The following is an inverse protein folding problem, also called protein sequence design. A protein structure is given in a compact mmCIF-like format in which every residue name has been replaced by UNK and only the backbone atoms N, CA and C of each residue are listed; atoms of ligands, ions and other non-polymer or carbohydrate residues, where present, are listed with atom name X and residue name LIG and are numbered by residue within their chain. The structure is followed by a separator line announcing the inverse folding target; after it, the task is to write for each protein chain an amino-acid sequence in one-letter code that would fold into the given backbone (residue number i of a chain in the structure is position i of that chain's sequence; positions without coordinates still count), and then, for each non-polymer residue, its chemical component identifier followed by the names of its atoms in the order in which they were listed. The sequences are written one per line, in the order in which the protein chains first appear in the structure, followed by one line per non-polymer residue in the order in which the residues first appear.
data_IF_938145569307
#
_entry.id   IF_938145569307
#
_cell.length_a   1.000
_cell.length_b   1.000
_cell.length_c   1.000
_cell.angle_alpha   90.00
_cell.angle_beta   90.00
_cell.angle_gamma   90.00
#
_symmetry.space_group_name_H-M   'P 1'
#
loop_
_entity.id
_entity.type
_entity.pdbx_description
1 polymer ?
#
# COMPACT_ATOMS: atom_id res chain seq x y z
N UNK A 1 -24.90 27.93 -17.05
CA UNK A 1 -25.39 26.64 -17.96
C UNK A 1 -26.64 26.37 -17.48
N UNK A 2 -27.64 26.38 -18.05
CA UNK A 2 -28.93 25.73 -18.19
C UNK A 2 -29.19 24.78 -18.54
N UNK A 3 -28.10 23.87 -18.54
CA UNK A 3 -28.11 22.50 -19.11
C UNK A 3 -27.84 21.84 -18.36
N UNK A 4 -27.81 20.65 -18.11
CA UNK A 4 -27.44 19.59 -17.16
C UNK A 4 -26.01 18.95 -17.74
N UNK A 5 -25.14 18.83 -17.17
CA UNK A 5 -23.65 18.57 -18.11
C UNK A 5 -24.06 16.83 -19.29
N UNK A 6 -24.69 16.05 -18.79
CA UNK A 6 -24.78 15.00 -19.27
C UNK A 6 -25.83 15.26 -20.67
N UNK A 7 -26.41 16.34 -20.68
CA UNK A 7 -27.24 16.54 -22.07
C UNK A 7 -26.72 17.23 -23.13
N UNK A 8 -25.16 17.89 -22.75
CA UNK A 8 -24.31 18.74 -23.50
C UNK A 8 -24.09 17.93 -24.45
N UNK A 9 -23.74 18.17 -26.34
CA UNK A 9 -23.39 17.62 -27.12
C UNK A 9 -21.81 17.26 -26.68
N UNK A 10 -21.15 16.22 -27.21
CA UNK A 10 -19.95 15.25 -27.16
C UNK A 10 -19.24 16.10 -27.34
N UNK A 11 -19.31 17.46 -28.60
CA UNK A 11 -17.95 17.89 -29.43
C UNK A 11 -18.10 18.99 -28.07
N UNK A 12 -19.55 19.47 -28.05
CA UNK A 12 -19.07 21.09 -26.66
C UNK A 12 -18.30 20.61 -25.38
N UNK A 13 -18.64 19.03 -24.70
CA UNK A 13 -17.91 18.45 -23.87
C UNK A 13 -16.31 18.36 -24.22
N UNK A 14 -15.91 17.92 -25.08
CA UNK A 14 -14.83 17.66 -25.70
C UNK A 14 -14.03 19.37 -25.51
N UNK A 15 -14.75 20.04 -26.21
CA UNK A 15 -13.77 21.59 -26.35
C UNK A 15 -13.82 21.66 -24.74
N UNK A 16 -14.81 21.66 -23.79
CA UNK A 16 -14.51 22.64 -22.25
C UNK A 16 -13.62 21.64 -21.85
N UNK A 17 -13.25 20.51 -22.05
CA UNK A 17 -12.67 19.26 -21.14
C UNK A 17 -10.89 19.37 -22.15
N UNK A 18 -10.78 19.06 -22.96
CA UNK A 18 -9.76 19.11 -23.99
C UNK A 18 -8.78 20.42 -24.57
N UNK A 19 -9.85 21.66 -25.11
CA UNK A 19 -9.31 23.11 -25.66
C UNK A 19 -10.40 22.80 -27.09
N UNK A 20 -10.11 24.33 -27.52
CA UNK A 20 -10.93 24.76 -28.98
C UNK A 20 -9.61 24.40 -30.02
N UNK A 21 -8.56 23.43 -29.97
CA UNK A 21 -7.56 23.16 -30.83
C UNK A 21 -7.25 24.60 -31.48
N UNK A 22 -7.59 24.85 -32.96
CA UNK A 22 -7.05 25.81 -33.41
C UNK A 22 -8.10 26.91 -33.26
N UNK A 23 -9.37 26.63 -33.11
CA UNK A 23 -10.42 27.49 -32.95
C UNK A 23 -10.14 28.78 -31.97
N UNK A 24 -10.35 30.15 -32.30
CA UNK A 24 -10.23 31.21 -31.30
C UNK A 24 -11.74 31.34 -30.58
N UNK A 25 -11.37 31.65 -29.64
CA UNK A 25 -12.63 32.04 -28.77
C UNK A 25 -12.29 33.26 -28.04
N UNK A 26 -13.33 33.91 -27.80
CA UNK A 26 -13.47 35.03 -27.52
C UNK A 26 -14.31 35.26 -25.86
N UNK A 27 -12.56 35.47 -25.42
CA UNK A 27 -12.74 36.07 -23.96
C UNK A 27 -12.80 37.23 -23.56
N UNK A 28 -14.12 37.91 -22.63
CA UNK A 28 -14.30 39.04 -22.11
C UNK A 28 -13.80 38.80 -20.35
N UNK A 29 -12.74 39.54 -20.48
CA UNK A 29 -12.06 39.72 -19.00
C UNK A 29 -12.80 41.09 -18.17
N UNK A 30 -13.10 40.97 -16.97
CA UNK A 30 -13.86 42.05 -15.98
C UNK A 30 -12.98 41.55 -15.29
N UNK A 31 -12.36 42.57 -14.18
CA UNK A 31 -11.56 42.15 -13.13
C UNK A 31 -12.20 43.38 -11.90
N UNK A 32 -13.04 44.18 -12.33
CA UNK A 32 -13.75 45.17 -11.50
C UNK A 32 -13.28 46.82 -11.86
N UNK A 33 -11.59 46.71 -12.52
CA UNK A 33 -10.98 48.10 -12.44
C UNK A 33 -11.47 47.74 -14.56
N UNK A 34 -10.94 47.03 -15.01
CA UNK A 34 -10.93 47.41 -16.70
C UNK A 34 -11.78 46.05 -17.69
N UNK A 35 -12.01 46.41 -18.33
CA UNK A 35 -13.04 45.19 -19.31
C UNK A 35 -11.98 45.20 -20.49
N UNK A 36 -11.68 44.23 -20.39
CA UNK A 36 -10.84 43.89 -21.78
C UNK A 36 -11.31 42.59 -22.80
N UNK A 37 -11.70 42.75 -24.10
CA UNK A 37 -11.49 41.52 -24.77
C UNK A 37 -10.75 41.09 -25.66
N UNK A 38 -9.87 39.73 -25.50
CA UNK A 38 -8.97 38.89 -26.34
C UNK A 38 -9.71 37.65 -26.80
N UNK A 39 -9.03 37.37 -28.31
CA UNK A 39 -9.16 35.96 -28.62
C UNK A 39 -8.14 35.17 -28.65
N UNK A 40 -8.28 34.29 -28.29
CA UNK A 40 -6.83 33.09 -28.43
C UNK A 40 -8.18 31.50 -28.13
N UNK A 41 -6.87 30.78 -28.31
CA UNK A 41 -7.91 29.17 -28.19
C UNK A 41 -7.67 29.11 -27.08
N UNK A 42 -8.52 28.20 -26.19
CA UNK A 42 -9.12 27.97 -25.31
C UNK A 42 -8.20 26.29 -24.87
N UNK A 43 -7.53 26.29 -24.36
CA UNK A 43 -6.39 24.68 -23.84
C UNK A 43 -7.30 23.63 -23.36
N UNK A 44 -8.43 23.72 -22.80
CA UNK A 44 -9.43 22.79 -22.21
C UNK A 44 -9.28 22.83 -20.92
N UNK A 45 -10.02 22.64 -19.49
CA UNK A 45 -9.75 22.05 -18.51
C UNK A 45 -9.02 21.20 -17.65
N UNK A 46 -8.94 19.90 -18.61
CA UNK A 46 -8.23 18.59 -18.55
C UNK A 46 -6.37 19.22 -18.46
N UNK A 47 -6.16 19.91 -19.89
CA UNK A 47 -5.24 20.40 -20.00
C UNK A 47 -4.27 21.65 -19.17
N UNK A 48 -5.51 22.27 -18.80
CA UNK A 48 -4.66 23.00 -17.99
C UNK A 48 -4.31 22.98 -16.22
N UNK A 49 -5.16 21.96 -16.23
CA UNK A 49 -4.90 21.55 -14.61
C UNK A 49 -3.47 20.67 -14.74
N UNK A 50 -3.03 19.92 -15.96
CA UNK A 50 -2.19 18.96 -15.76
C UNK A 50 -0.88 19.68 -16.04
N UNK A 51 -1.19 21.14 -17.34
CA UNK A 51 0.16 21.56 -17.25
C UNK A 51 0.34 22.50 -15.49
N UNK A 52 -0.65 22.83 -15.28
CA UNK A 52 -0.16 23.88 -14.12
C UNK A 52 -0.13 22.88 -13.13
N UNK A 53 -0.07 21.56 -13.12
CA UNK A 53 0.47 20.55 -12.06
C UNK A 53 1.88 20.27 -12.52
N UNK A 54 2.18 20.01 -13.34
CA UNK A 54 3.72 19.75 -13.97
C UNK A 54 4.45 21.03 -13.36
N UNK A 55 4.24 21.89 -14.08
CA UNK A 55 4.65 23.69 -13.82
C UNK A 55 5.03 24.53 -12.71
N UNK A 56 3.99 24.02 -11.61
CA UNK A 56 3.88 24.53 -10.62
C UNK A 56 4.85 24.13 -9.49
N UNK A 57 5.77 25.27 -8.66
CA UNK A 57 6.41 24.69 -7.69
C UNK A 57 5.76 24.67 -6.25
N UNK A 58 4.56 24.53 -6.31
CA UNK A 58 3.72 25.09 -4.97
C UNK A 58 2.92 23.60 -4.65
N UNK A 59 3.85 23.02 -3.78
CA UNK A 59 3.14 21.53 -2.85
C UNK A 59 1.38 21.96 -2.66
N UNK A 60 1.21 22.98 -2.24
CA UNK A 60 -0.06 23.34 -1.87
C UNK A 60 -1.34 22.80 -2.97
N UNK A 61 -0.75 24.18 -4.00
CA UNK A 61 -1.49 23.87 -5.48
C UNK A 61 -1.12 22.16 -6.09
N UNK A 62 -0.12 21.36 -6.10
CA UNK A 62 -0.27 20.44 -6.53
C UNK A 62 -1.55 19.62 -5.64
N UNK A 63 -1.46 19.49 -4.61
CA UNK A 63 -2.44 19.21 -3.73
C UNK A 63 -4.11 19.12 -4.00
N UNK A 64 -4.10 20.16 -4.10
CA UNK A 64 -5.50 21.26 -4.73
C UNK A 64 -6.31 19.94 -5.95
N UNK A 65 -4.82 20.11 -6.90
CA UNK A 65 -5.13 19.73 -8.33
C UNK A 65 -5.06 17.91 -8.44
N UNK A 66 -4.74 17.16 -7.43
CA UNK A 66 -4.20 16.21 -7.45
C UNK A 66 -5.26 15.02 -7.18
N UNK A 67 -6.41 16.32 -6.30
CA UNK A 67 -8.03 15.10 -5.94
C UNK A 67 -8.72 15.40 -7.16
N UNK A 68 -8.23 15.72 -8.13
CA UNK A 68 -9.74 15.70 -9.48
C UNK A 68 -8.65 14.30 -10.59
N UNK A 69 -7.46 14.24 -9.53
CA UNK A 69 -6.47 12.81 -10.40
C UNK A 69 -6.74 11.64 -9.63
N UNK A 70 -6.54 10.73 -10.05
CA UNK A 70 -7.11 9.28 -9.44
C UNK A 70 -5.73 8.19 -9.79
N UNK A 71 -5.02 7.74 -8.92
CA UNK A 71 -3.87 6.65 -9.02
C UNK A 71 -4.45 5.50 -9.86
N UNK A 72 -3.50 5.30 -11.54
CA UNK A 72 -3.58 4.10 -12.11
C UNK A 72 -2.26 3.37 -12.27
N UNK A 73 -1.85 1.83 -12.83
CA UNK A 73 -1.04 1.32 -13.11
C UNK A 73 0.06 2.20 -13.92
N UNK A 74 1.19 2.21 -13.59
CA UNK A 74 1.99 3.20 -14.85
C UNK A 74 2.04 1.94 -16.27
N UNK A 75 1.94 2.73 -17.07
CA UNK A 75 2.13 1.75 -18.94
C UNK A 75 3.29 0.98 -19.07
N UNK A 76 4.55 1.95 -18.33
CA UNK A 76 5.84 1.76 -18.73
C UNK A 76 5.88 0.05 -17.76
N UNK A 77 5.61 0.33 -16.96
CA UNK A 77 6.07 -0.74 -15.40
C UNK A 77 5.28 -1.60 -15.33
N UNK A 78 4.00 -1.07 -15.67
CA UNK A 78 2.52 -1.63 -15.66
C UNK A 78 1.73 -2.04 -14.45
N UNK A 79 2.55 -0.92 -13.44
CA UNK A 79 2.57 -1.90 -11.69
C UNK A 79 3.59 -2.21 -11.09
N UNK A 80 4.43 -2.75 -11.66
CA UNK A 80 5.45 -3.39 -11.38
C UNK A 80 6.45 -2.70 -10.42
N UNK A 81 7.00 -1.52 -10.54
CA UNK A 81 7.59 -0.39 -10.32
C UNK A 81 9.13 -0.84 -10.46
N UNK A 82 9.47 -1.62 -11.29
CA UNK A 82 10.75 -2.00 -11.75
C UNK A 82 11.32 -1.85 -13.19
N UNK A 83 12.55 -1.45 -13.65
CA UNK A 83 13.24 -1.74 -14.92
C UNK A 83 13.13 -2.89 -15.53
N UNK A 84 12.42 -3.62 -16.82
CA UNK A 84 12.68 -4.07 -17.73
C UNK A 84 13.60 -5.18 -17.56
N UNK A 85 14.68 -4.97 -17.36
CA UNK A 85 16.10 -5.50 -16.82
C UNK A 85 15.78 -6.71 -15.85
N UNK A 86 15.38 -5.53 -14.59
CA UNK A 86 14.82 -6.92 -13.52
C UNK A 86 14.12 -7.60 -13.21
N UNK A 87 13.02 -6.92 -14.25
CA UNK A 87 11.96 -8.42 -14.65
C UNK A 87 12.52 -9.10 -15.05
N UNK A 88 13.02 -9.05 -16.23
CA UNK A 88 13.80 -10.46 -16.31
C UNK A 88 14.48 -11.25 -15.97
N UNK A 89 14.78 -10.95 -14.81
CA UNK A 89 15.36 -12.11 -13.77
C UNK A 89 14.61 -12.37 -13.54
N UNK A 90 14.55 -14.09 -13.47
CA UNK A 90 13.16 -15.32 -13.05
C UNK A 90 13.64 -16.59 -12.11
N UNK A 91 12.99 -16.79 -11.03
CA UNK A 91 12.77 -17.72 -10.49
C UNK A 91 11.67 -18.84 -10.64
N UNK A 92 12.04 -20.00 -10.44
CA UNK A 92 10.63 -20.61 -10.77
C UNK A 92 9.54 -20.59 -11.70
N UNK A 93 10.53 -19.03 -13.05
CA UNK A 93 9.47 -18.91 -14.14
C UNK A 93 8.94 -17.20 -13.85
N UNK A 94 8.76 -17.39 -12.49
CA UNK A 94 8.46 -15.65 -12.41
C UNK A 94 9.47 -14.68 -11.02
N UNK A 95 9.22 -13.58 -11.90
CA UNK A 95 9.77 -12.01 -11.62
C UNK A 95 9.60 -11.82 -9.97
N UNK A 96 10.48 -11.03 -10.00
CA UNK A 96 10.61 -10.45 -8.33
C UNK A 96 9.15 -9.70 -7.77
N UNK A 97 8.34 -9.17 -8.85
CA UNK A 97 7.24 -8.55 -8.71
C UNK A 97 6.57 -9.19 -8.77
N UNK A 98 6.01 -10.53 -9.89
CA UNK A 98 5.26 -10.91 -9.71
C UNK A 98 4.95 -11.95 -8.39
N UNK A 99 5.84 -12.13 -7.73
CA UNK A 99 6.12 -13.25 -6.57
C UNK A 99 5.61 -12.23 -5.48
N UNK A 100 5.79 -10.54 -5.43
CA UNK A 100 5.85 -9.83 -4.32
C UNK A 100 3.96 -9.18 -4.06
N UNK A 101 3.58 -10.01 -5.78
CA UNK A 101 1.76 -9.27 -5.95
C UNK A 101 1.31 -10.63 -5.29
N UNK A 102 1.66 -12.03 -5.10
CA UNK A 102 1.19 -13.26 -4.41
C UNK A 102 0.46 -12.24 -3.13
N UNK A 103 -0.61 -13.26 -2.49
CA UNK A 103 -0.77 -13.34 -1.14
C UNK A 103 0.54 -13.79 -0.32
N UNK A 104 0.60 -13.23 1.08
CA UNK A 104 1.67 -13.50 1.62
C UNK A 104 1.52 -15.30 1.92
N UNK A 105 -0.01 -15.78 2.05
CA UNK A 105 0.22 -17.09 1.81
C UNK A 105 0.44 -18.45 1.06
N UNK A 106 0.31 -17.40 -0.25
CA UNK A 106 0.77 -18.08 -1.82
C UNK A 106 2.46 -17.77 -1.92
N UNK A 107 2.86 -16.62 -1.59
CA UNK A 107 4.26 -16.56 -1.59
C UNK A 107 4.75 -17.56 -0.15
N UNK A 108 4.35 -17.54 0.79
CA UNK A 108 5.08 -18.59 1.69
C UNK A 108 5.49 -20.35 0.85
N UNK A 109 3.95 -20.49 0.39
CA UNK A 109 3.73 -21.65 -0.52
C UNK A 109 4.96 -21.97 -1.58
N UNK A 110 5.11 -20.88 -2.42
CA UNK A 110 6.28 -20.65 -3.23
C UNK A 110 7.45 -20.52 -2.88
N UNK A 111 7.88 -19.88 -2.12
CA UNK A 111 9.47 -20.08 -0.90
C UNK A 111 9.72 -21.64 -1.12
N UNK A 112 8.28 -22.01 -0.39
CA UNK A 112 8.36 -23.52 0.62
C UNK A 112 9.37 -24.13 -0.69
N UNK A 113 8.47 -24.42 -1.73
CA UNK A 113 8.95 -25.28 -2.91
C UNK A 113 9.81 -25.06 -3.42
N UNK A 114 10.51 -23.53 -3.55
CA UNK A 114 11.95 -23.71 -4.41
C UNK A 114 13.05 -24.71 -3.63
N UNK A 115 13.15 -24.92 -2.65
CA UNK A 115 14.08 -26.02 -1.76
C UNK A 115 14.23 -27.19 -2.54
N UNK A 116 13.44 -27.64 -3.04
CA UNK A 116 12.95 -28.86 -4.05
C UNK A 116 12.88 -28.81 -5.88
N UNK A 117 12.94 -27.17 -6.10
CA UNK A 117 13.72 -27.07 -7.64
C UNK A 117 15.09 -26.51 -7.87
N UNK A 118 15.58 -25.70 -6.93
CA UNK A 118 16.48 -25.09 -7.23
C UNK A 118 17.90 -26.55 -7.42
N UNK A 119 18.53 -26.33 -7.89
CA UNK A 119 19.62 -27.28 -8.37
C UNK A 119 20.67 -27.13 -7.15
N UNK A 120 21.62 -27.90 -6.38
CA UNK A 120 22.20 -27.99 -5.22
C UNK A 120 22.88 -26.90 -5.06
N UNK A 121 23.74 -26.61 -6.37
CA UNK A 121 24.64 -25.09 -5.90
C UNK A 121 23.82 -24.08 -5.11
N UNK A 122 22.60 -24.04 -6.38
CA UNK A 122 21.71 -22.91 -6.02
C UNK A 122 21.54 -22.95 -4.69
N UNK A 123 20.46 -23.88 -4.08
CA UNK A 123 20.19 -24.19 -2.78
C UNK A 123 20.96 -23.99 -1.69
N UNK A 124 22.35 -24.27 -1.94
CA UNK A 124 23.51 -24.26 -0.89
C UNK A 124 23.84 -22.65 -0.61
N UNK A 125 23.45 -22.27 -1.95
CA UNK A 125 23.99 -20.40 -1.61
C UNK A 125 22.79 -19.75 -1.36
N UNK A 126 21.52 -20.06 -1.56
CA UNK A 126 20.27 -19.59 -0.99
C UNK A 126 19.70 -20.37 0.17
N UNK A 127 20.31 -21.14 0.64
CA UNK A 127 19.34 -21.77 2.09
C UNK A 127 19.48 -21.17 3.14
N UNK A 128 20.13 -19.74 3.60
CA UNK A 128 19.98 -19.03 4.75
C UNK A 128 19.18 -18.00 4.14
N UNK A 129 19.16 -17.35 3.09
CA UNK A 129 18.39 -16.37 2.30
C UNK A 129 16.80 -17.00 2.38
N UNK A 130 16.65 -18.32 2.05
CA UNK A 130 15.36 -18.75 1.84
C UNK A 130 14.94 -18.88 3.27
N UNK A 131 15.92 -19.64 4.60
CA UNK A 131 14.87 -19.43 5.85
C UNK A 131 14.22 -18.66 6.21
N UNK A 132 15.59 -17.02 6.38
CA UNK A 132 15.12 -15.99 6.39
C UNK A 132 13.70 -15.42 5.69
N UNK A 133 13.86 -15.47 4.65
CA UNK A 133 12.14 -15.36 4.37
C UNK A 133 11.24 -16.01 4.30
N UNK A 134 11.15 -17.85 4.63
CA UNK A 134 9.99 -18.12 4.89
C UNK A 134 9.52 -18.18 6.33
N UNK A 135 10.70 -17.98 7.51
CA UNK A 135 10.62 -17.81 8.66
C UNK A 135 9.33 -16.22 8.82
N UNK A 136 9.95 -15.07 7.82
CA UNK A 136 9.17 -13.59 8.17
C UNK A 136 8.13 -14.08 7.69
N UNK A 137 7.70 -14.84 6.52
CA UNK A 137 6.07 -14.95 5.81
C UNK A 137 5.46 -15.89 7.21
N UNK A 138 6.26 -16.35 8.02
CA UNK A 138 5.14 -17.64 8.92
C UNK A 138 5.35 -16.35 10.16
N UNK A 139 5.84 -15.22 10.56
CA UNK A 139 5.61 -14.46 11.08
C UNK A 139 4.61 -13.41 10.80
N UNK A 140 4.49 -13.51 9.51
CA UNK A 140 3.04 -12.14 9.27
C UNK A 140 2.01 -13.33 9.34
N UNK A 141 1.96 -14.52 8.76
CA UNK A 141 0.88 -15.84 8.67
C UNK A 141 0.22 -15.97 10.19
N UNK A 142 1.25 -15.78 11.33
CA UNK A 142 0.90 -16.29 12.90
C UNK A 142 0.62 -14.95 13.80
N UNK A 143 0.56 -13.48 12.70
CA UNK A 143 -0.61 -12.91 13.08
C UNK A 143 -1.57 -12.42 12.00
N UNK A 144 -2.35 -13.38 11.32
CA UNK A 144 -3.60 -13.17 10.68
C UNK A 144 -3.47 -12.45 9.53
N UNK A 145 -2.09 -11.90 8.59
CA UNK A 145 -2.47 -11.23 7.82
C UNK A 145 -1.46 -11.66 6.34
N UNK A 146 -2.22 -13.24 6.12
CA UNK A 146 -1.89 -14.09 5.15
C UNK A 146 -2.68 -13.43 3.92
N UNK A 147 -3.84 -12.99 3.94
CA UNK A 147 -4.50 -12.39 3.07
C UNK A 147 -3.93 -10.86 2.24
N UNK A 148 -2.81 -10.23 2.42
CA UNK A 148 -2.37 -9.41 2.53
C UNK A 148 -1.26 -9.33 0.83
N UNK A 149 -0.82 -9.04 0.62
CA UNK A 149 0.10 -9.11 -0.76
C UNK A 149 1.83 -8.60 -0.22
N UNK A 150 3.30 -8.85 -0.52
CA UNK A 150 4.15 -8.09 -0.31
C UNK A 150 4.17 -6.85 -0.93
N UNK A 151 3.24 -6.69 -2.10
CA UNK A 151 3.21 -5.69 -2.92
C UNK A 151 2.28 -4.39 -2.19
N UNK A 152 1.59 -5.06 -1.44
CA UNK A 152 0.53 -3.78 -1.11
C UNK A 152 1.50 -2.40 -0.15
N UNK A 153 0.79 -1.55 -0.69
CA UNK A 153 1.11 0.03 -0.58
C UNK A 153 0.90 0.14 1.44
N UNK A 154 1.89 0.39 2.23
CA UNK A 154 2.13 0.60 3.52
C UNK A 154 0.57 1.79 4.02
N UNK A 155 0.88 3.24 3.65
CA UNK A 155 -0.53 4.02 3.27
C UNK A 155 -1.53 3.77 3.44
N UNK A 156 -1.95 2.30 2.74
CA UNK A 156 -3.10 1.30 2.80
C UNK A 156 -3.40 0.33 3.40
N UNK A 157 -2.88 0.33 4.83
CA UNK A 157 -2.86 -0.51 5.60
C UNK A 157 -3.93 0.21 6.68
N UNK A 158 -4.57 -0.60 7.53
CA UNK A 158 -5.50 -0.45 8.64
C UNK A 158 -4.36 0.10 9.89
N UNK A 159 -5.06 0.59 11.02
CA UNK A 159 -3.86 0.86 12.39
C UNK A 159 -3.58 -0.35 12.46
N UNK A 160 -4.64 -1.47 12.43
CA UNK A 160 -4.48 -2.55 12.76
C UNK A 160 -3.47 -3.98 12.58
N UNK A 161 -3.81 -3.86 11.21
CA UNK A 161 -2.83 -4.12 9.89
C UNK A 161 -1.70 -3.78 9.88
N UNK A 162 -1.22 -2.45 10.50
CA UNK A 162 0.25 -2.07 11.11
C UNK A 162 0.73 -2.11 12.01
N UNK A 163 0.01 -2.20 12.96
CA UNK A 163 0.55 -2.87 14.68
C UNK A 163 1.09 -3.96 14.12
N UNK A 164 0.13 -5.22 13.70
CA UNK A 164 0.16 -6.32 13.52
C UNK A 164 1.62 -7.29 12.41
N UNK A 165 1.73 -6.03 11.67
CA UNK A 165 2.94 -5.99 10.43
C UNK A 165 3.91 -5.57 11.46
N UNK A 166 4.31 -4.71 12.40
CA UNK A 166 5.33 -4.08 13.64
C UNK A 166 5.34 -5.69 14.51
N UNK A 167 4.52 -6.19 14.85
CA UNK A 167 4.45 -7.06 16.01
C UNK A 167 4.95 -8.11 15.29
N UNK A 168 4.86 -8.94 13.98
CA UNK A 168 5.38 -9.95 13.36
C UNK A 168 7.21 -9.49 12.96
N UNK A 169 7.53 -8.38 12.79
CA UNK A 169 8.77 -7.74 12.46
C UNK A 169 9.39 -8.11 13.94
N UNK A 170 8.82 -7.82 15.38
CA UNK A 170 9.52 -7.71 16.39
C UNK A 170 9.75 -9.43 16.53
N UNK A 171 8.66 -9.97 16.39
CA UNK A 171 9.24 -11.49 16.91
C UNK A 171 10.29 -12.31 16.22
N UNK A 172 10.10 -11.37 15.38
CA UNK A 172 11.34 -12.34 13.89
C UNK A 172 13.06 -11.32 14.58
N UNK A 173 12.94 -10.64 14.92
CA UNK A 173 14.43 -9.76 15.54
C UNK A 173 15.09 -10.59 16.57
N UNK A 174 14.50 -11.49 17.01
CA UNK A 174 15.04 -12.79 18.49
C UNK A 174 15.37 -11.45 19.38
N UNK A 175 14.91 -10.52 19.32
CA UNK A 175 15.31 -9.62 20.62
C UNK A 175 14.84 -9.97 22.27
N UNK A 176 16.15 -10.36 22.91
CA UNK A 176 15.53 -10.33 24.20
C UNK A 176 15.81 -9.72 25.31
N UNK A 177 15.00 -9.68 26.56
CA UNK A 177 15.15 -8.63 27.46
C UNK A 177 14.49 -7.85 27.45
N UNK A 178 13.65 -7.35 26.75
CA UNK A 178 13.36 -6.11 26.12
C UNK A 178 11.72 -5.91 27.22
N UNK A 179 11.26 -5.11 27.37
CA UNK A 179 9.36 -4.60 27.23
C UNK A 179 8.68 -4.07 26.75
N UNK A 180 7.68 -5.09 26.27
CA UNK A 180 6.75 -4.74 24.85
C UNK A 180 5.84 -4.30 25.70
N UNK A 181 5.33 -2.70 25.21
CA UNK A 181 3.83 -2.27 25.86
C UNK A 181 2.75 -2.08 24.92
N UNK A 182 2.34 -2.57 24.36
CA UNK A 182 1.01 -3.17 23.16
C UNK A 182 -0.39 -2.07 23.69
N UNK A 183 -0.89 -1.43 22.90
CA UNK A 183 -2.68 -0.74 23.28
C UNK A 183 -3.02 -1.59 22.30
N UNK A 184 -4.40 -2.35 22.80
CA UNK A 184 -5.24 -2.75 22.31
C UNK A 184 -5.05 -4.07 20.59
N UNK A 185 -4.06 -4.74 20.96
CA UNK A 185 -3.43 -5.63 19.86
C UNK A 185 -4.63 -6.28 18.94
N UNK A 186 -5.87 -6.45 19.58
CA UNK A 186 -6.96 -7.29 19.01
C UNK A 186 -7.51 -6.35 18.63
N UNK A 187 -7.42 -4.95 17.93
CA UNK A 187 -8.64 -4.11 17.57
C UNK A 187 -8.59 -4.57 16.07
N UNK A 188 -9.58 -4.53 15.27
CA UNK A 188 -10.03 -4.65 14.17
C UNK A 188 -10.04 -6.04 13.82
N UNK A 189 -9.56 -6.98 14.58
CA UNK A 189 -9.18 -8.69 14.70
C UNK A 189 -10.60 -9.31 14.60
N UNK A 190 -10.94 -10.45 13.86
CA UNK A 190 -12.36 -11.48 13.53
C UNK A 190 -11.52 -12.54 14.62
N UNK A 191 -12.80 -12.80 15.82
CA UNK A 191 -12.47 -13.88 16.76
C UNK A 191 -11.63 -14.78 16.82
N UNK A 192 -11.57 -15.59 15.74
CA UNK A 192 -10.93 -16.78 15.06
C UNK A 192 -9.33 -16.55 14.79
N UNK A 193 -9.21 -15.28 14.54
CA UNK A 193 -7.78 -14.83 14.46
C UNK A 193 -6.92 -14.69 16.21
N UNK A 194 -7.51 -14.06 16.94
CA UNK A 194 -7.52 -13.66 18.17
C UNK A 194 -6.58 -15.17 18.76
N UNK A 195 -6.84 -16.04 18.43
CA UNK A 195 -5.97 -17.16 18.88
C UNK A 195 -4.56 -16.91 18.34
N UNK A 196 -4.35 -16.85 17.67
CA UNK A 196 -2.53 -16.26 16.60
C UNK A 196 -2.15 -15.91 16.61
N UNK A 197 -2.85 -14.37 17.01
CA UNK A 197 -2.24 -13.31 17.79
C UNK A 197 -2.21 -13.36 19.57
N UNK A 198 -2.48 -14.27 20.03
CA UNK A 198 -2.25 -14.40 21.73
C UNK A 198 -1.09 -15.27 21.52
N UNK A 199 -1.19 -16.73 20.71
CA UNK A 199 0.06 -17.37 20.81
C UNK A 199 1.45 -16.30 20.15
N UNK A 200 0.78 -15.66 18.84
CA UNK A 200 2.07 -14.56 18.97
C UNK A 200 2.79 -13.97 19.75
N UNK A 201 2.02 -13.52 20.99
CA UNK A 201 2.29 -13.11 22.12
C UNK A 201 3.11 -13.36 23.41
N UNK A 202 2.54 -14.73 23.05
CA UNK A 202 3.25 -15.70 24.43
C UNK A 202 4.46 -16.10 24.02
N UNK A 203 4.56 -16.48 22.65
CA UNK A 203 5.92 -16.44 21.72
C UNK A 203 6.93 -15.91 22.03
N UNK A 204 6.27 -14.28 21.71
CA UNK A 204 7.49 -13.14 22.15
C UNK A 204 7.77 -12.99 23.85
N UNK A 205 6.78 -13.60 24.63
CA UNK A 205 7.36 -13.83 25.98
C UNK A 205 8.19 -14.94 26.64
N UNK A 206 7.75 -15.85 25.72
CA UNK A 206 9.15 -17.32 25.63
C UNK A 206 10.22 -17.00 25.33
N UNK A 207 10.44 -16.05 24.43
CA UNK A 207 11.61 -15.31 23.85
C UNK A 207 12.52 -14.51 25.56
N UNK A 208 12.00 -14.47 26.17
CA UNK A 208 12.58 -14.03 27.35
C UNK A 208 12.35 -12.41 27.34
N UNK A 209 11.23 -12.17 26.65
CA UNK A 209 10.82 -10.68 26.54
C UNK A 209 9.59 -10.46 27.83
N UNK A 210 9.49 -9.13 28.13
CA UNK A 210 7.70 -9.24 29.24
C UNK A 210 7.14 -8.48 27.76
N UNK A 211 5.93 -8.90 27.76
CA UNK A 211 4.84 -7.72 27.19
C UNK A 211 3.80 -7.60 28.12
N UNK A 212 3.70 -6.04 28.21
CA UNK A 212 2.54 -5.69 28.48
C UNK A 212 1.53 -5.15 27.85
N UNK A 213 0.38 -5.50 27.76
CA UNK A 213 -1.01 -5.60 26.84
C UNK A 213 -2.00 -4.61 27.56
N UNK A 214 -2.60 -3.09 26.98
CA UNK A 214 -3.85 -2.91 27.53
C UNK A 214 -4.63 -3.56 26.30
N UNK A 215 -6.22 -4.02 27.11
CA UNK A 215 -6.49 -5.23 26.28
C UNK A 215 -7.80 -5.46 26.87
N UNK A 216 -9.27 -5.14 26.44
CA UNK A 216 -10.40 -4.99 26.94
C UNK A 216 -10.91 -6.47 26.82
N UNK A 217 -10.50 -7.54 25.74
CA UNK A 217 -10.95 -8.93 25.26
C UNK A 217 -10.74 -9.90 26.55
N UNK A 218 -12.00 -10.74 26.25
CA UNK A 218 -12.01 -11.40 27.39
C UNK A 218 -11.15 -12.67 27.03
N UNK A 219 -10.64 -13.14 25.61
CA UNK A 219 -10.03 -14.42 25.18
C UNK A 219 -8.27 -14.40 26.01
N UNK A 220 -8.13 -12.55 25.67
CA UNK A 220 -6.97 -12.17 26.03
C UNK A 220 -6.52 -12.03 27.47
N UNK A 221 -7.13 -11.60 28.18
CA UNK A 221 -7.67 -11.50 29.62
C UNK A 221 -7.20 -13.47 29.91
N UNK A 222 -7.95 -13.96 29.81
CA UNK A 222 -8.44 -15.40 30.12
C UNK A 222 -6.53 -15.93 29.90
N UNK A 223 -6.09 -15.51 28.64
CA UNK A 223 -4.97 -16.44 28.64
C UNK A 223 -3.64 -15.26 29.27
N UNK A 224 -3.77 -14.04 29.66
CA UNK A 224 -2.75 -13.88 30.84
C UNK A 224 -2.30 -14.62 31.88
N UNK A 225 -0.95 -14.46 31.92
CA UNK A 225 0.27 -14.56 33.00
C UNK A 225 -0.44 -13.99 34.43
N UNK A 226 -0.54 -12.73 34.14
CA UNK A 226 -0.92 -11.55 35.00
C UNK A 226 -1.92 -10.45 34.79
N UNK A 227 -2.91 -10.13 35.45
CA UNK A 227 -4.13 -9.22 35.31
C UNK A 227 -3.53 -8.08 36.27
N UNK A 228 -3.85 -6.43 35.75
CA UNK A 228 -3.65 -5.33 36.51
C UNK A 228 -5.34 -4.89 36.19
N UNK A 229 -5.90 -4.66 36.99
CA UNK A 229 -7.40 -4.09 37.01
C UNK A 229 -7.38 -3.02 37.67
N UNK A 230 -7.72 -1.77 37.00
CA UNK A 230 -7.47 -0.20 36.90
C UNK A 230 -8.34 0.55 37.17
#
# INVERSE_FOLDING_TARGET
LDEKWKKLPKEIRDIILFGSNDDEIKFNYDDGYEKYSTKKTFEGVINNLERRYLETESEWKREEISQYQSESDCEKCKGMRLKDEALCVKIDNLNISEVATKSISEAKKWFSKLNNILEEKEKKIAQHILKEINERLDFLLNVGLDYLTLSRESGTLSGGESQRIRLASQIGSGLTGVLYVLDEPSIGLHQKDNVKLINALKRLRDLGNTVIVVEHDTETIENADHIIDL
#
